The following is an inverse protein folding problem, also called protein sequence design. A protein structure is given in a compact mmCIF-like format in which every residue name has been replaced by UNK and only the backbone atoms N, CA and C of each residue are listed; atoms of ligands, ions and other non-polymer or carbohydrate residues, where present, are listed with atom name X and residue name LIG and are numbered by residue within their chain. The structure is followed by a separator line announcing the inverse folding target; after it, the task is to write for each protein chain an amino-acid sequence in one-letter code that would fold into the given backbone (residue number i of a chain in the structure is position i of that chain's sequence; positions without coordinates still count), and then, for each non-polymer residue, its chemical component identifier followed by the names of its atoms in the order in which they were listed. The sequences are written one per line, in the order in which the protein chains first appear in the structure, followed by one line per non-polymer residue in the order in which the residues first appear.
data_IF_732213897244
#
_entry.id   IF_732213897244
#
_cell.length_a   1.000
_cell.length_b   1.000
_cell.length_c   1.000
_cell.angle_alpha   90.00
_cell.angle_beta   90.00
_cell.angle_gamma   90.00
#
_symmetry.space_group_name_H-M   'P 1'
#
loop_
_entity.id
_entity.type
_entity.pdbx_description
1 polymer ?
#
# COMPACT_ATOMS: atom_id res chain seq x y z
N UNK A 1 -14.97 11.65 -4.90
CA UNK A 1 -14.57 11.90 -6.67
C UNK A 1 -14.57 11.04 -7.42
N UNK A 2 -14.44 10.75 -8.69
CA UNK A 2 -14.26 9.56 -9.33
C UNK A 2 -12.58 9.93 -9.41
N UNK A 3 -11.95 8.42 -9.70
CA UNK A 3 -10.36 8.58 -9.79
C UNK A 3 -10.07 9.15 -11.29
N UNK A 4 -10.14 9.03 -12.02
CA UNK A 4 -10.31 9.53 -13.08
C UNK A 4 -10.25 10.86 -13.44
N UNK A 5 -10.91 12.15 -12.67
CA UNK A 5 -11.02 13.24 -12.39
C UNK A 5 -10.35 13.73 -11.60
N UNK A 6 -9.67 13.18 -10.27
CA UNK A 6 -7.89 13.09 -9.88
C UNK A 6 -7.06 13.20 -10.22
N UNK A 7 -6.82 12.26 -11.44
CA UNK A 7 -6.00 12.26 -12.04
C UNK A 7 -5.56 13.16 -13.19
N UNK A 8 -6.49 13.86 -13.62
CA UNK A 8 -7.06 14.90 -14.95
C UNK A 8 -6.91 16.31 -13.90
N UNK A 9 -7.04 16.32 -12.52
CA UNK A 9 -6.65 17.65 -11.68
C UNK A 9 -5.33 17.44 -11.45
N UNK A 10 -4.66 16.39 -10.82
CA UNK A 10 -3.34 16.49 -10.69
C UNK A 10 -2.25 16.63 -11.99
N UNK A 11 -2.62 16.47 -13.38
CA UNK A 11 -1.78 16.80 -14.19
C UNK A 11 -2.10 18.10 -14.62
N UNK A 12 -3.12 18.47 -14.52
CA UNK A 12 -3.48 20.01 -15.01
C UNK A 12 -2.18 21.06 -13.75
N UNK A 13 -2.60 20.63 -12.43
CA UNK A 13 -1.96 21.11 -11.41
C UNK A 13 -0.47 20.66 -11.58
N UNK A 14 0.04 20.12 -12.41
CA UNK A 14 1.25 19.77 -12.22
C UNK A 14 2.15 20.62 -13.17
N UNK A 15 1.47 21.17 -14.32
CA UNK A 15 1.46 21.78 -15.35
C UNK A 15 1.93 23.48 -14.72
N UNK A 16 1.35 23.69 -13.54
CA UNK A 16 1.05 24.67 -13.48
C UNK A 16 1.88 25.44 -11.94
N UNK A 17 1.96 23.98 -11.14
CA UNK A 17 3.42 24.31 -10.51
C UNK A 17 4.76 24.54 -10.27
N UNK A 18 5.64 25.00 -9.40
CA UNK A 18 6.38 25.09 -9.40
C UNK A 18 7.62 24.01 -9.93
N UNK A 19 8.38 23.53 -10.99
CA UNK A 19 9.24 22.62 -11.15
C UNK A 19 10.13 22.08 -10.45
N UNK A 20 10.81 22.80 -9.89
CA UNK A 20 11.84 22.98 -8.72
C UNK A 20 11.47 22.71 -7.33
N UNK A 21 9.93 22.59 -6.51
CA UNK A 21 9.26 22.39 -5.92
C UNK A 21 8.79 20.86 -5.85
N UNK A 22 9.04 20.48 -4.67
CA UNK A 22 8.41 19.38 -4.13
C UNK A 22 6.91 19.55 -4.65
N UNK A 23 5.83 18.23 -4.88
CA UNK A 23 4.46 18.61 -4.70
C UNK A 23 3.92 17.81 -4.21
N UNK A 24 2.66 17.67 -3.18
CA UNK A 24 2.11 16.94 -2.32
C UNK A 24 0.79 16.98 -2.83
N UNK A 25 0.35 15.74 -2.47
CA UNK A 25 -1.26 15.69 -2.81
C UNK A 25 -1.41 15.33 -1.28
N UNK A 26 -2.53 15.70 -1.04
CA UNK A 26 -2.85 15.47 0.76
C UNK A 26 -4.35 14.44 0.87
N UNK A 27 -4.25 13.67 1.38
CA UNK A 27 -5.15 12.53 1.52
C UNK A 27 -5.67 11.48 0.69
N UNK A 28 -4.75 11.43 -0.03
CA UNK A 28 -4.57 10.28 -0.96
C UNK A 28 -3.57 8.86 -0.94
N UNK A 29 -3.91 8.00 -0.58
CA UNK A 29 -4.55 7.15 -1.24
C UNK A 29 -4.52 5.42 -1.02
N UNK A 30 -4.95 4.92 -1.87
CA UNK A 30 -4.61 3.62 -2.14
C UNK A 30 -2.95 3.64 -2.75
N UNK A 31 -2.32 1.80 -2.72
CA UNK A 31 -1.64 1.79 -3.59
C UNK A 31 -0.85 2.21 -4.85
N UNK A 32 -2.06 2.01 -5.48
CA UNK A 32 -2.46 2.46 -6.77
C UNK A 32 -2.39 3.66 -7.34
N UNK A 33 -3.00 4.53 -6.18
CA UNK A 33 -3.13 5.66 -6.19
C UNK A 33 -1.82 6.83 -6.08
N UNK A 34 -1.20 6.31 -5.29
CA UNK A 34 0.23 6.62 -5.14
C UNK A 34 1.03 6.60 -6.18
N UNK A 35 0.86 5.14 -7.39
CA UNK A 35 1.66 5.03 -8.15
C UNK A 35 1.34 5.59 -9.29
N UNK A 36 -0.03 6.29 -9.63
CA UNK A 36 -0.72 6.85 -10.30
C UNK A 36 0.19 8.64 -10.24
N UNK A 37 -0.04 8.28 -8.93
CA UNK A 37 -0.03 10.21 -8.57
C UNK A 37 1.40 10.50 -8.92
N UNK A 38 2.63 9.22 -8.31
CA UNK A 38 4.07 9.69 -8.64
C UNK A 38 4.17 9.59 -10.58
N UNK A 39 3.57 9.09 -11.15
CA UNK A 39 3.92 9.03 -12.58
C UNK A 39 3.19 10.04 -13.09
N UNK A 40 2.45 11.26 -12.53
CA UNK A 40 1.90 12.56 -13.20
C UNK A 40 2.97 13.37 -12.17
N UNK A 41 4.02 12.88 -11.13
CA UNK A 41 5.04 14.44 -10.62
C UNK A 41 4.51 14.53 -9.28
N UNK A 42 3.80 13.80 -8.86
CA UNK A 42 3.81 13.94 -7.49
C UNK A 42 4.86 13.28 -6.73
N UNK A 43 5.53 14.03 -5.70
CA UNK A 43 6.31 13.88 -4.79
C UNK A 43 6.13 12.90 -3.03
N UNK A 44 5.20 13.77 -3.14
CA UNK A 44 4.63 13.24 -1.36
C UNK A 44 3.32 13.37 -1.45
N UNK A 45 3.02 12.31 -0.37
CA UNK A 45 1.30 11.57 0.01
C UNK A 45 1.21 11.73 1.62
N UNK A 46 0.35 11.72 2.09
CA UNK A 46 -0.39 11.64 3.02
C UNK A 46 -1.98 10.82 3.42
N UNK A 47 -1.87 9.72 3.91
CA UNK A 47 -3.64 9.24 4.17
C UNK A 47 -3.60 8.31 5.18
N UNK A 48 -4.92 8.33 5.50
CA UNK A 48 -5.65 7.31 6.45
C UNK A 48 -5.34 5.93 6.13
N UNK A 49 -5.52 5.64 5.03
CA UNK A 49 -5.76 4.66 4.18
C UNK A 49 -4.49 3.07 4.86
N UNK A 50 -3.39 2.89 5.29
CA UNK A 50 -2.99 1.96 5.80
C UNK A 50 -3.57 1.37 6.85
N UNK A 51 -3.46 2.41 7.85
CA UNK A 51 -4.19 2.47 9.39
C UNK A 51 -5.71 2.05 9.05
N UNK A 52 -6.47 2.50 8.57
CA UNK A 52 -7.55 2.53 8.32
C UNK A 52 -8.52 1.44 7.75
N UNK A 53 -7.25 0.77 6.60
CA UNK A 53 -7.56 -1.00 6.04
C UNK A 53 -6.86 -1.67 7.31
N UNK A 54 -5.78 -1.20 7.62
CA UNK A 54 -5.21 -2.26 8.62
C UNK A 54 -6.13 -3.10 9.79
N UNK A 55 -7.21 -2.03 10.80
CA UNK A 55 -8.26 -1.74 11.67
C UNK A 55 -9.05 -2.89 11.05
N UNK A 56 -9.60 -2.61 9.73
CA UNK A 56 -10.27 -3.68 9.08
C UNK A 56 -10.17 -4.68 8.85
N UNK A 57 -8.90 -5.10 9.18
CA UNK A 57 -8.02 -6.29 8.63
C UNK A 57 -7.98 -6.92 7.12
N UNK A 58 -7.71 -5.36 6.21
CA UNK A 58 -6.49 -5.49 4.97
C UNK A 58 -6.29 -4.75 5.08
N UNK A 59 -5.03 -6.07 4.56
CA UNK A 59 -3.58 -6.18 4.56
C UNK A 59 -2.76 -5.93 2.49
N UNK A 60 -2.29 -4.72 2.56
CA UNK A 60 -1.63 -4.34 1.33
C UNK A 60 -0.11 -5.14 1.50
N UNK A 61 0.31 -6.42 0.12
CA UNK A 61 1.48 -7.11 0.35
C UNK A 61 1.65 -6.94 -1.44
N UNK A 62 3.53 -7.50 -1.69
CA UNK A 62 3.83 -7.28 -2.35
C UNK A 62 2.97 -8.14 -3.99
N UNK A 63 2.27 -9.42 -3.36
CA UNK A 63 1.71 -10.30 -4.06
C UNK A 63 0.76 -9.27 -4.73
N UNK A 64 -0.34 -8.92 -3.48
CA UNK A 64 -2.03 -8.62 -3.52
C UNK A 64 -2.39 -8.13 -2.01
N UNK A 65 -3.80 -7.97 -2.20
CA UNK A 65 -4.67 -7.72 -1.25
C UNK A 65 -4.85 -8.90 -0.47
N UNK A 66 -4.75 -8.79 1.01
CA UNK A 66 -5.67 -9.79 2.32
C UNK A 66 -6.22 -9.17 2.78
N UNK A 67 -7.92 -10.26 2.92
CA UNK A 67 -8.35 -9.93 3.65
C UNK A 67 -8.42 -11.10 4.94
N UNK A 68 -7.61 -10.29 5.85
CA UNK A 68 -7.42 -11.34 6.66
C UNK A 68 -8.53 -11.88 7.81
N UNK A 69 -10.07 -11.53 7.59
CA UNK A 69 -11.29 -11.97 7.79
C UNK A 69 -11.83 -12.95 7.24
N UNK A 70 -11.31 -13.51 6.00
CA UNK A 70 -11.34 -14.83 5.11
C UNK A 70 -10.99 -16.09 6.10
N UNK A 71 -12.30 -17.19 5.92
CA UNK A 71 -11.95 -18.72 6.73
C UNK A 71 -10.51 -19.30 6.18
N UNK A 72 -9.88 -19.00 4.73
CA UNK A 72 -9.47 -19.52 4.31
C UNK A 72 -7.53 -19.16 4.72
N UNK A 73 -7.78 -18.37 5.87
CA UNK A 73 -6.39 -18.23 6.80
C UNK A 73 -6.38 -18.81 8.21
N UNK A 74 -7.11 -19.52 8.07
CA UNK A 74 -7.74 -20.23 9.23
C UNK A 74 -6.39 -21.19 10.01
N UNK A 75 -5.99 -21.51 8.75
CA UNK A 75 -5.20 -23.09 9.18
C UNK A 75 -3.60 -22.37 8.11
N UNK A 76 -3.39 -21.63 7.63
CA UNK A 76 -2.39 -21.11 7.31
C UNK A 76 -1.18 -20.53 8.44
N UNK A 77 -0.51 -21.40 8.40
CA UNK A 77 0.90 -20.98 9.67
C UNK A 77 1.63 -20.28 9.06
N UNK A 78 1.95 -19.77 7.59
CA UNK A 78 2.84 -19.15 7.17
C UNK A 78 3.25 -17.80 7.25
N UNK A 79 4.15 -17.14 7.17
CA UNK A 79 4.36 -15.58 7.72
C UNK A 79 3.39 -15.08 6.88
N UNK A 80 3.20 -13.69 7.41
CA UNK A 80 1.94 -12.57 6.84
C UNK A 80 2.31 -12.44 5.64
N UNK A 81 3.43 -11.98 5.19
CA UNK A 81 4.52 -11.57 4.12
C UNK A 81 6.00 -12.29 4.09
N UNK A 82 6.49 -13.36 3.72
CA UNK A 82 7.94 -13.92 3.65
C UNK A 82 8.65 -12.73 3.51
N UNK A 83 8.80 -12.11 2.82
CA UNK A 83 9.72 -11.08 2.65
C UNK A 83 9.19 -9.87 2.35
N UNK A 84 8.51 -9.76 3.41
CA UNK A 84 7.66 -7.83 3.74
C UNK A 84 8.77 -7.01 4.49
N UNK A 85 8.18 -6.06 4.35
CA UNK A 85 8.98 -4.82 4.38
C UNK A 85 8.93 -4.09 6.56
N UNK A 86 8.47 -5.52 7.02
CA UNK A 86 8.48 -5.20 8.60
C UNK A 86 8.51 -6.32 9.61
N UNK A 87 9.11 -6.11 10.79
CA UNK A 87 9.01 -6.86 11.53
C UNK A 87 7.89 -8.01 11.92
N UNK A 88 6.66 -7.68 11.99
CA UNK A 88 5.58 -8.27 12.59
C UNK A 88 5.26 -8.90 11.21
N UNK A 89 5.90 -9.44 10.13
CA UNK A 89 5.39 -9.79 8.66
C UNK A 89 6.29 -11.56 9.00
N UNK A 90 7.18 -11.32 9.34
CA UNK A 90 7.93 -12.98 9.66
C UNK A 90 7.58 -13.68 10.90
N UNK A 91 7.40 -12.51 12.12
CA UNK A 91 7.12 -12.50 13.41
C UNK A 91 5.63 -13.21 13.52
N UNK A 92 4.38 -12.82 12.96
CA UNK A 92 3.49 -13.11 13.25
C UNK A 92 3.09 -14.32 11.73
N UNK A 93 1.94 -15.13 11.90
CA UNK A 93 1.41 -15.79 11.10
C UNK A 93 -0.04 -15.77 10.47
N UNK A 94 -0.32 -15.41 9.25
CA UNK A 94 -1.78 -15.63 8.57
C UNK A 94 -2.79 -16.12 9.49
N UNK A 95 -2.73 -17.46 10.35
CA UNK A 95 -3.83 -17.93 11.03
C UNK A 95 -3.65 -16.99 12.55
N UNK A 96 -2.92 -17.26 13.04
CA UNK A 96 -2.73 -15.99 14.52
C UNK A 96 -3.37 -14.90 14.41
N UNK A 97 -2.93 -14.33 12.96
CA UNK A 97 -3.24 -12.94 13.12
C UNK A 97 -5.07 -12.78 12.72
N UNK A 98 -5.54 -14.02 11.73
CA UNK A 98 -7.11 -13.83 11.81
C UNK A 98 -7.71 -14.19 13.04
N UNK A 99 -7.02 -15.35 13.77
CA UNK A 99 -7.51 -15.36 15.17
C UNK A 99 -7.66 -14.34 15.96
N UNK A 100 -6.45 -13.46 16.13
CA UNK A 100 -6.01 -12.29 16.70
C UNK A 100 -8.08 -11.70 16.42
N UNK A 101 -7.98 -10.99 14.72
CA UNK A 101 -9.01 -10.29 14.46
C UNK A 101 -10.64 -10.80 14.51
N UNK A 102 -10.60 -11.92 14.94
CA UNK A 102 -11.80 -12.92 15.21
C UNK A 102 -12.50 -12.26 16.75
N UNK A 103 -11.08 -13.18 17.21
CA UNK A 103 -11.33 -12.52 19.19
C UNK A 103 -10.96 -10.95 19.27
N UNK A 104 -11.38 -10.39 18.16
CA UNK A 104 -11.63 -8.31 18.76
C UNK A 104 -10.71 -7.96 19.46
N UNK A 105 -8.82 -8.87 19.38
CA UNK A 105 -7.95 -7.85 20.05
C UNK A 105 -7.63 -7.05 19.49
N UNK A 106 -7.28 -5.87 19.87
CA UNK A 106 -6.21 -4.91 19.97
C UNK A 106 -4.85 -5.64 19.06
N UNK A 107 -4.35 -6.24 19.41
CA UNK A 107 -3.30 -6.90 19.15
C UNK A 107 -3.01 -6.88 17.24
N UNK A 108 -3.99 -7.38 17.09
CA UNK A 108 -4.88 -7.66 15.28
C UNK A 108 -4.49 -6.04 14.74
N UNK A 109 -5.08 -5.12 15.33
CA UNK A 109 -5.17 -3.99 14.46
C UNK A 109 -4.13 -3.11 14.61
N UNK A 110 -3.03 -3.54 15.64
CA UNK A 110 -1.38 -2.96 15.62
C UNK A 110 -0.67 -3.52 14.63
N UNK A 111 -0.52 -4.86 14.88
CA UNK A 111 -0.03 -5.86 13.40
C UNK A 111 -0.20 -5.60 12.26
N UNK A 112 -1.42 -5.34 11.94
CA UNK A 112 -2.05 -5.26 10.82
C UNK A 112 -1.32 -3.12 10.26
N UNK A 113 -1.47 -2.26 11.05
CA UNK A 113 -1.26 -0.92 10.84
C UNK A 113 0.60 -0.96 10.82
N UNK A 114 0.94 -2.05 11.23
CA UNK A 114 2.50 -1.64 11.59
C UNK A 114 3.01 -2.26 9.95
N UNK A 115 2.20 -3.25 9.79
CA UNK A 115 2.39 -3.60 8.24
C UNK A 115 2.35 -3.10 7.14
N UNK A 116 0.94 -2.67 7.32
CA UNK A 116 0.09 -1.62 6.05
C UNK A 116 1.22 -0.68 5.69
N UNK A 117 1.66 0.10 6.98
CA UNK A 117 2.96 1.32 7.26
C UNK A 117 4.17 1.45 6.16
N UNK A 118 4.56 0.07 6.50
CA UNK A 118 5.92 -0.62 6.45
C UNK A 118 5.67 -0.69 4.84
N UNK A 119 4.62 -1.59 4.38
CA UNK A 119 4.05 -1.47 2.99
C UNK A 119 4.19 0.10 1.79
N UNK A 120 3.59 0.72 2.50
CA UNK A 120 3.38 1.97 1.81
C UNK A 120 4.43 2.18 1.54
N UNK A 121 5.42 2.22 2.61
CA UNK A 121 6.84 2.89 3.09
C UNK A 121 7.99 2.52 2.14
N UNK A 122 7.90 1.34 2.16
CA UNK A 122 8.52 0.22 0.86
C UNK A 122 7.92 0.99 -0.63
N UNK A 123 6.91 0.94 -0.92
CA UNK A 123 6.30 1.01 -2.17
C UNK A 123 6.95 2.26 -2.60
N UNK A 124 6.69 3.68 -1.91
CA UNK A 124 7.48 4.56 -2.02
C UNK A 124 9.06 4.74 -2.54
N UNK A 125 9.72 3.50 -1.51
CA UNK A 125 11.00 3.35 -1.48
C UNK A 125 11.14 2.72 -2.92
N UNK A 126 10.61 1.87 -3.46
CA UNK A 126 11.01 0.88 -4.81
C UNK A 126 10.20 1.96 -6.03
N UNK A 127 9.18 2.47 -5.87
CA UNK A 127 9.04 3.76 -7.38
C UNK A 127 9.90 4.98 -7.30
N UNK A 128 10.72 5.22 -6.41
CA UNK A 128 11.90 6.10 -6.18
C UNK A 128 13.17 5.06 -6.62
N UNK A 129 13.10 3.90 -6.43
CA UNK A 129 14.48 3.21 -6.92
C UNK A 129 14.01 3.40 -8.42
N UNK A 130 12.91 2.53 -9.12
CA UNK A 130 12.83 2.50 -10.20
C UNK A 130 12.98 3.61 -11.33
N UNK A 131 12.57 4.69 -10.26
CA UNK A 131 12.62 5.88 -11.25
C UNK A 131 13.88 6.84 -11.33
N UNK A 132 14.94 6.39 -10.86
CA UNK A 132 16.62 6.79 -10.48
C UNK A 132 17.36 5.89 -11.60
N UNK A 133 16.52 4.66 -11.72
CA UNK A 133 16.85 3.61 -12.99
C UNK A 133 16.68 3.53 -13.53
N UNK A 134 15.49 4.55 -14.30
CA UNK A 134 14.78 5.00 -15.35
C UNK A 134 14.39 3.52 -16.30
N UNK A 135 13.28 3.24 -15.49
CA UNK A 135 12.42 1.81 -16.03
C UNK A 135 11.18 1.50 -14.90
N UNK A 136 10.38 2.58 -14.42
CA UNK A 136 9.32 2.94 -13.57
C UNK A 136 8.27 2.93 -14.17
N UNK A 137 8.47 3.21 -15.71
CA UNK A 137 7.23 2.78 -16.40
C UNK A 137 6.59 1.68 -17.17
N UNK A 138 8.31 0.63 -16.89
CA UNK A 138 8.16 -0.67 -17.12
C UNK A 138 7.39 -1.58 -16.30
N UNK A 139 8.26 -0.68 -14.52
CA UNK A 139 7.73 -1.75 -13.42
C UNK A 139 6.24 -1.46 -13.03
N UNK A 140 5.98 -0.43 -13.10
CA UNK A 140 4.50 0.26 -12.57
C UNK A 140 3.57 -0.40 -13.21
N UNK A 141 3.50 -0.91 -14.38
CA UNK A 141 2.40 -1.94 -14.78
C UNK A 141 2.20 -2.94 -13.81
N UNK A 142 3.13 -4.12 -14.27
CA UNK A 142 3.35 -4.64 -13.24
C UNK A 142 3.09 -4.91 -12.08
N UNK A 143 3.18 -3.65 -10.95
CA UNK A 143 3.00 -3.55 -9.85
C UNK A 143 1.45 -3.15 -9.29
N UNK A 144 1.25 -2.54 -10.81
CA UNK A 144 -0.39 -2.17 -10.41
C UNK A 144 -1.28 -3.70 -10.72
N UNK A 145 -0.90 -4.66 -11.81
CA UNK A 145 -1.68 -5.64 -11.48
C UNK A 145 -1.41 -6.37 -10.37
N UNK A 146 -0.24 -6.61 -9.59
CA UNK A 146 -0.63 -7.25 -8.20
C UNK A 146 -1.11 -6.87 -7.06
N UNK A 147 -1.01 -5.20 -7.41
CA UNK A 147 -1.80 -4.29 -6.21
C UNK A 147 -3.56 -4.68 -6.60
N UNK A 148 -3.95 -4.96 -7.68
CA UNK A 148 -5.06 -5.33 -7.89
C UNK A 148 -6.03 -6.32 -8.05
N UNK A 149 -4.66 -7.33 -7.25
CA UNK A 149 -5.05 -8.67 -6.94
C UNK A 149 -5.80 -9.14 -5.89
N UNK A 150 -6.50 -10.17 -5.37
CA UNK A 150 -7.28 -10.49 -4.05
C UNK A 150 -6.79 -11.81 -3.95
N UNK A 151 -5.76 -11.87 -2.54
CA UNK A 151 -5.44 -13.28 -2.24
C UNK A 151 -6.37 -14.08 -1.47
#
# INVERSE_FOLDING_TARGET
EPTEKMYEMIELVNEILPKDKPRYLMGVGTPINILEGIERGVDMFDCVMPTRNGRNGMLFTKDGIINMRNKKWETDFSPIEANGASYVDTLYTKAYLRHLFHAQELLAMQIASVHNLAFYLWLAGEARKHIIAGDFSTWKPMMVKRLSTRL
#
